data_IF_406572895043
#
_entry.id   IF_406572895043
#
_cell.length_a   1.000
_cell.length_b   1.000
_cell.length_c   1.000
_cell.angle_alpha   90.00
_cell.angle_beta   90.00
_cell.angle_gamma   90.00
#
_symmetry.space_group_name_H-M   'P 1'
#
loop_
_entity.id
_entity.type
_entity.pdbx_description
1 polymer ?
#
# COMPACT_ATOMS: atom_id res chain seq x y z
N UNK A 1 -0.24 -9.08 -4.30
CA UNK A 1 -1.42 -9.79 -3.37
C UNK A 1 -1.81 -8.30 -2.59
N UNK A 2 -2.92 -8.77 -2.82
CA UNK A 2 -4.22 -7.40 -2.32
C UNK A 2 -3.82 -6.88 -0.52
N UNK A 3 -3.70 -5.95 -0.13
CA UNK A 3 -4.09 -4.91 0.75
C UNK A 3 -4.72 -6.34 1.81
N UNK A 4 -6.14 -6.44 1.12
CA UNK A 4 -6.84 -7.21 2.01
C UNK A 4 -6.91 -8.73 2.40
N UNK A 5 -5.98 -9.48 1.78
CA UNK A 5 -4.97 -10.59 1.94
C UNK A 5 -3.99 -10.72 3.57
N UNK A 6 -3.26 -9.71 3.49
CA UNK A 6 -2.55 -9.14 4.51
C UNK A 6 -3.44 -8.78 5.91
N UNK A 7 -3.99 -8.09 5.81
CA UNK A 7 -5.21 -7.95 6.96
C UNK A 7 -5.84 -9.11 7.11
N UNK A 8 -6.43 -10.30 6.51
CA UNK A 8 -6.67 -11.40 7.00
C UNK A 8 -5.88 -12.33 7.46
N UNK A 9 -4.41 -12.27 6.71
CA UNK A 9 -3.82 -13.47 7.50
C UNK A 9 -3.34 -12.94 8.77
N UNK A 10 -3.16 -11.40 9.02
CA UNK A 10 -3.21 -10.91 10.51
C UNK A 10 -4.16 -11.17 11.51
N UNK A 11 -5.29 -11.20 11.29
CA UNK A 11 -6.44 -11.65 11.62
C UNK A 11 -6.78 -13.31 11.96
N UNK A 12 -6.05 -14.11 11.48
CA UNK A 12 -5.55 -15.38 11.80
C UNK A 12 -4.77 -15.63 13.18
N UNK A 13 -4.34 -14.50 12.93
CA UNK A 13 -2.96 -14.81 14.47
C UNK A 13 -3.85 -13.71 15.55
N UNK A 14 -5.19 -13.18 15.44
CA UNK A 14 -5.48 -12.53 16.54
C UNK A 14 -5.13 -10.58 16.51
N UNK A 15 -4.45 -10.44 15.29
CA UNK A 15 -4.15 -9.13 14.88
C UNK A 15 -4.54 -8.34 13.75
N UNK A 16 -4.42 -6.83 13.15
CA UNK A 16 -4.98 -6.48 12.03
C UNK A 16 -3.83 -5.49 12.04
N UNK A 17 -3.85 -4.86 10.56
CA UNK A 17 -3.24 -4.03 10.53
C UNK A 17 -3.26 -2.31 11.26
N UNK A 18 -4.55 -2.35 12.24
CA UNK A 18 -4.52 -1.33 12.69
C UNK A 18 -3.18 -1.52 13.58
N UNK A 19 -3.06 -2.71 14.58
CA UNK A 19 -1.98 -2.76 15.07
C UNK A 19 -0.58 -2.05 15.16
N UNK A 20 -0.37 -2.40 13.85
CA UNK A 20 0.57 -1.85 13.78
C UNK A 20 0.80 -0.46 12.60
N UNK A 21 -0.03 0.27 13.13
CA UNK A 21 -0.58 2.17 12.77
C UNK A 21 -1.10 1.65 11.21
N UNK A 22 -1.33 0.67 10.63
CA UNK A 22 -1.51 0.37 8.84
C UNK A 22 -3.47 0.52 9.02
N UNK A 23 -3.95 1.66 8.33
CA UNK A 23 -5.08 1.84 8.29
C UNK A 23 -5.94 0.67 8.13
N UNK A 24 -7.06 0.19 8.60
CA UNK A 24 -7.78 -1.29 8.08
C UNK A 24 -8.34 -0.84 6.99
N UNK A 25 -8.31 -2.17 5.69
CA UNK A 25 -8.78 -2.23 4.73
C UNK A 25 -9.99 -2.15 4.34
N UNK A 26 -11.05 -2.41 5.77
CA UNK A 26 -12.03 -2.30 6.06
C UNK A 26 -12.63 -1.00 6.05
N UNK A 27 -12.00 0.52 6.66
CA UNK A 27 -12.20 1.26 6.69
C UNK A 27 -12.59 2.04 5.88
N UNK A 28 -13.80 2.63 5.66
CA UNK A 28 -14.72 2.97 4.90
C UNK A 28 -13.72 4.11 4.28
N UNK A 29 -12.85 5.61 5.17
CA UNK A 29 -12.14 6.21 4.96
C UNK A 29 -10.45 5.98 4.09
N UNK A 30 -10.50 4.02 3.76
CA UNK A 30 -9.14 4.06 2.71
C UNK A 30 -9.97 3.91 1.50
N UNK A 31 -11.22 3.50 0.98
CA UNK A 31 -11.93 3.56 0.10
C UNK A 31 -12.26 4.65 -0.57
N UNK A 32 -12.20 5.81 0.50
CA UNK A 32 -12.79 7.17 0.15
C UNK A 32 -11.91 8.08 -0.06
N UNK A 33 -10.86 7.31 0.23
CA UNK A 33 -8.85 8.32 -0.32
C UNK A 33 -8.41 7.86 -1.28
N UNK A 34 -8.91 6.53 -1.89
CA UNK A 34 -9.36 6.28 -3.79
C UNK A 34 -10.46 7.22 -4.04
N UNK A 35 -10.42 8.30 -3.55
CA UNK A 35 -10.71 9.58 -4.63
C UNK A 35 -10.72 9.09 -5.94
N UNK A 36 -11.11 8.63 -7.05
CA UNK A 36 -10.85 8.70 -8.99
C UNK A 36 -9.86 9.66 -9.03
N UNK A 37 -8.49 9.16 -8.21
CA UNK A 37 -7.16 9.46 -8.93
C UNK A 37 -6.97 9.23 -10.29
N UNK A 38 -7.01 10.16 -11.18
CA UNK A 38 -6.88 10.19 -12.15
C UNK A 38 -5.03 8.66 -12.76
N UNK A 39 -4.93 8.51 -13.63
CA UNK A 39 -4.02 7.86 -13.74
C UNK A 39 -2.76 8.52 -14.28
N UNK A 40 -2.88 9.81 -14.32
CA UNK A 40 -1.93 10.87 -14.24
C UNK A 40 -1.51 11.36 -13.08
N UNK A 41 -2.53 11.30 -12.36
CA UNK A 41 -1.71 11.82 -10.90
C UNK A 41 -1.67 10.56 -9.71
N UNK A 42 -1.99 9.59 -10.32
CA UNK A 42 -1.62 8.42 -9.62
C UNK A 42 -0.09 8.05 -9.98
N UNK A 43 0.15 8.07 -11.49
CA UNK A 43 1.73 8.14 -11.90
C UNK A 43 3.07 9.38 -11.11
N UNK A 44 1.73 10.45 -11.21
CA UNK A 44 3.21 11.25 -10.52
C UNK A 44 2.83 11.34 -8.75
N UNK A 45 1.80 11.02 -7.94
CA UNK A 45 1.82 10.48 -6.60
C UNK A 45 3.38 9.33 -6.54
N UNK A 46 3.43 8.03 -7.37
CA UNK A 46 4.33 6.94 -7.46
C UNK A 46 5.54 7.35 -7.94
N UNK A 47 6.01 8.48 -8.71
CA UNK A 47 6.87 8.81 -9.08
C UNK A 47 7.58 9.64 -7.49
N UNK A 48 6.99 10.48 -6.87
CA UNK A 48 7.11 11.29 -5.81
C UNK A 48 7.73 9.97 -4.43
N UNK A 49 6.67 9.26 -4.50
CA UNK A 49 6.84 8.13 -3.19
C UNK A 49 7.95 7.40 -3.44
N UNK A 50 8.30 6.99 -4.81
CA UNK A 50 10.05 6.45 -5.58
C UNK A 50 11.21 6.75 -5.22
N UNK A 51 10.84 8.46 -5.52
CA UNK A 51 12.03 9.13 -5.09
C UNK A 51 12.73 9.39 -3.73
N UNK A 52 11.40 9.45 -2.78
CA UNK A 52 11.95 9.03 -1.67
C UNK A 52 11.98 7.91 -0.76
N UNK A 53 12.48 7.07 -1.29
CA UNK A 53 13.07 5.73 -0.78
C UNK A 53 14.24 5.68 -0.93
N UNK A 54 14.85 5.39 0.10
CA UNK A 54 15.93 5.33 0.45
C UNK A 54 16.71 3.96 -0.74
N UNK A 55 17.99 3.53 0.04
CA UNK A 55 19.05 2.34 -0.83
C UNK A 55 18.60 1.41 -0.60
N UNK A 56 18.02 1.12 0.68
CA UNK A 56 17.36 -0.56 0.95
C UNK A 56 15.86 -0.29 0.66
N UNK A 57 15.31 0.34 0.38
CA UNK A 57 14.04 -0.16 0.10
C UNK A 57 13.37 0.35 -1.77
N UNK A 58 14.33 0.78 -2.34
CA UNK A 58 14.31 1.00 -3.85
C UNK A 58 14.29 -0.50 -4.32
N UNK A 59 15.33 -1.77 -4.06
CA UNK A 59 15.20 -3.11 -4.50
C UNK A 59 14.12 -3.55 -4.37
N UNK A 60 13.59 -3.35 -3.05
CA UNK A 60 12.36 -3.85 -2.89
C UNK A 60 10.91 -3.32 -3.73
N UNK A 61 10.77 -2.31 -3.98
CA UNK A 61 9.90 -1.59 -5.01
C UNK A 61 10.54 -2.50 -5.88
N UNK A 62 11.31 -1.99 -6.51
CA UNK A 62 11.82 -2.46 -8.19
C UNK A 62 10.94 -4.19 -8.66
N UNK A 63 11.51 -4.93 -7.43
CA UNK A 63 10.65 -6.47 -7.65
C UNK A 63 9.90 -6.40 -7.19
N UNK A 64 8.79 -5.64 -6.40
CA UNK A 64 7.18 -5.69 -6.89
C UNK A 64 6.68 -4.96 -7.91
N UNK A 65 7.55 -4.11 -8.84
CA UNK A 65 6.95 -3.11 -9.70
C UNK A 65 7.27 -4.30 -11.31
N UNK A 66 8.51 -4.96 -10.97
CA UNK A 66 8.77 -5.40 -12.50
C UNK A 66 8.14 -7.11 -12.37
N UNK A 67 7.11 -7.13 -11.36
CA UNK A 67 6.40 -8.24 -11.46
C UNK A 67 4.83 -8.39 -11.83
N UNK A 68 4.14 -7.22 -12.28
CA UNK A 68 3.42 -6.55 -13.05
C UNK A 68 3.13 -5.78 -14.53
#
# INVERSE_FOLDING_TARGET
MAFYAIDEKLKEQGRSCSDFGIPSPASVSYLFELKIINKEEELQIGQEMYAMLNQDQRPAADAILASH
#
